data_IF_294692503293
#
_entry.id   IF_294692503293
#
_cell.length_a   1.000
_cell.length_b   1.000
_cell.length_c   1.000
_cell.angle_alpha   90.00
_cell.angle_beta   90.00
_cell.angle_gamma   90.00
#
_symmetry.space_group_name_H-M   'P 1'
#
loop_
_entity.id
_entity.type
_entity.pdbx_description
1 polymer ?
#
# COMPACT_ATOMS: atom_id res chain seq x y z
N UNK A 1 -26.76 12.04 -9.32
CA UNK A 1 -26.03 11.15 -8.18
C UNK A 1 -24.85 10.72 -8.19
N UNK A 2 -23.76 11.61 -7.82
CA UNK A 2 -21.89 10.83 -7.66
C UNK A 2 -21.86 10.11 -6.93
N UNK A 3 -21.76 8.84 -7.40
CA UNK A 3 -20.79 7.82 -6.92
C UNK A 3 -20.52 8.18 -5.71
N UNK A 4 -20.78 6.98 -4.58
CA UNK A 4 -20.19 7.32 -3.52
C UNK A 4 -18.77 6.65 -3.59
N UNK A 5 -18.05 6.01 -4.75
CA UNK A 5 -16.88 5.17 -5.14
C UNK A 5 -16.30 5.98 -6.52
N UNK A 6 -15.03 5.74 -6.52
CA UNK A 6 -14.04 6.03 -7.52
C UNK A 6 -13.40 5.42 -8.48
N UNK A 7 -13.37 4.74 -9.63
CA UNK A 7 -12.48 3.85 -9.76
C UNK A 7 -10.96 4.94 -10.61
N UNK A 8 -10.08 4.15 -10.67
CA UNK A 8 -9.41 5.25 -10.75
C UNK A 8 -7.59 4.67 -11.01
N UNK A 9 -7.04 5.12 -11.96
CA UNK A 9 -5.52 4.56 -11.93
C UNK A 9 -4.64 5.81 -11.47
N UNK A 10 -3.37 6.07 -10.29
CA UNK A 10 -2.74 6.86 -9.74
C UNK A 10 -1.68 5.93 -10.22
N UNK A 11 -0.21 7.32 -10.12
CA UNK A 11 0.94 6.80 -10.70
C UNK A 11 1.97 7.48 -9.07
N UNK A 12 3.19 6.91 -9.20
CA UNK A 12 3.68 7.55 -8.17
C UNK A 12 4.37 8.65 -8.12
N UNK A 13 4.46 9.89 -7.53
CA UNK A 13 5.39 11.43 -7.64
C UNK A 13 7.06 10.51 -7.69
N UNK A 14 7.40 11.43 -8.59
CA UNK A 14 9.00 11.20 -9.00
C UNK A 14 9.70 10.64 -7.30
N UNK A 15 9.62 11.38 -6.81
CA UNK A 15 10.26 10.96 -5.39
C UNK A 15 9.71 10.14 -4.92
N UNK A 16 9.02 9.55 -5.00
CA UNK A 16 7.92 8.02 -4.39
C UNK A 16 8.07 7.10 -5.01
N UNK A 17 8.98 6.89 -6.06
CA UNK A 17 9.43 5.72 -7.20
C UNK A 17 10.61 4.86 -6.75
N UNK A 18 10.69 4.56 -6.33
CA UNK A 18 11.81 3.71 -5.22
C UNK A 18 11.30 1.99 -5.82
N UNK A 19 10.57 1.58 -6.28
CA UNK A 19 10.28 0.12 -6.58
C UNK A 19 10.84 -0.36 -7.96
N UNK A 20 12.16 -1.52 -7.71
CA UNK A 20 12.21 -2.36 -8.84
C UNK A 20 11.23 -2.76 -9.39
N UNK A 21 11.57 -3.64 -10.64
CA UNK A 21 10.42 -4.83 -11.59
C UNK A 21 10.25 -5.52 -10.80
N UNK A 22 11.39 -6.55 -10.09
CA UNK A 22 11.29 -7.94 -9.52
C UNK A 22 10.66 -7.95 -8.11
N UNK A 23 10.45 -6.52 -7.32
CA UNK A 23 9.80 -6.35 -6.82
C UNK A 23 8.36 -6.46 -6.34
N UNK A 24 7.52 -5.52 -7.63
CA UNK A 24 6.86 -5.69 -8.43
C UNK A 24 6.26 -6.35 -7.68
N UNK A 25 6.52 -7.58 -8.94
CA UNK A 25 6.30 -8.63 -9.39
C UNK A 25 5.94 -9.98 -8.29
N UNK A 26 6.82 -9.58 -7.32
CA UNK A 26 6.37 -10.25 -6.01
C UNK A 26 5.01 -9.98 -5.46
N UNK A 27 4.55 -8.51 -5.74
CA UNK A 27 3.19 -8.65 -4.57
C UNK A 27 2.05 -8.99 -6.19
N UNK A 28 1.90 -9.15 -7.16
CA UNK A 28 1.55 -9.67 -7.95
C UNK A 28 1.04 -11.27 -7.76
N UNK A 29 2.80 -11.55 -7.42
CA UNK A 29 2.63 -13.29 -7.72
C UNK A 29 2.22 -13.98 -5.94
N UNK A 30 2.32 -13.36 -5.17
CA UNK A 30 2.19 -13.39 -3.93
C UNK A 30 0.56 -14.05 -3.42
N UNK A 31 -0.02 -14.34 -4.22
CA UNK A 31 -1.14 -15.09 -4.17
C UNK A 31 -1.18 -16.62 -3.15
N UNK A 32 0.09 -16.95 -2.90
CA UNK A 32 0.49 -17.74 -1.89
C UNK A 32 1.05 -17.11 -0.39
N UNK A 33 0.85 -15.80 -0.27
CA UNK A 33 1.41 -15.46 1.12
C UNK A 33 0.29 -14.36 1.62
N UNK A 34 -0.42 -14.11 0.98
CA UNK A 34 -1.60 -13.47 1.78
C UNK A 34 -0.93 -11.62 1.26
N UNK A 35 0.06 -11.33 0.95
CA UNK A 35 0.62 -9.98 0.67
C UNK A 35 -0.47 -9.37 -0.09
N UNK A 36 -1.13 -9.74 -1.25
CA UNK A 36 -1.92 -8.82 -1.66
C UNK A 36 -3.03 -8.49 -0.96
N UNK A 37 -3.43 -9.19 -0.16
CA UNK A 37 -4.50 -8.85 1.16
C UNK A 37 -4.49 -8.31 2.34
N UNK A 38 -2.75 -8.13 2.47
CA UNK A 38 -2.76 -7.16 3.59
C UNK A 38 -2.46 -5.83 2.51
N UNK A 39 -1.92 -5.23 1.28
CA UNK A 39 -1.85 -4.46 1.18
C UNK A 39 -3.24 -3.92 0.47
N UNK A 40 -4.55 -4.51 0.00
CA UNK A 40 -5.53 -4.21 -0.34
C UNK A 40 -6.24 -3.41 1.17
N UNK A 41 -5.87 -4.36 2.52
CA UNK A 41 -6.67 -3.97 3.38
C UNK A 41 -6.31 -2.46 4.21
N UNK A 42 -4.75 -2.53 3.77
CA UNK A 42 -3.84 -1.06 4.50
C UNK A 42 -4.28 0.29 3.81
N UNK A 43 -4.51 0.04 2.45
CA UNK A 43 -4.86 0.71 1.16
C UNK A 43 -6.08 1.23 1.32
N UNK A 44 -7.30 0.30 1.98
CA UNK A 44 -8.61 0.85 2.17
C UNK A 44 -8.13 1.79 3.33
N UNK A 45 -7.60 1.48 4.39
CA UNK A 45 -7.68 2.18 5.69
C UNK A 45 -7.14 3.30 5.35
N UNK A 46 -5.86 3.76 4.37
CA UNK A 46 -4.97 5.27 4.47
C UNK A 46 -6.32 5.78 3.63
N UNK A 47 -7.10 5.15 2.41
CA UNK A 47 -8.20 5.75 1.58
C UNK A 47 -9.32 5.94 2.79
N UNK A 48 -10.05 5.30 3.63
CA UNK A 48 -11.03 6.03 4.62
C UNK A 48 -9.84 6.56 5.69
N UNK A 49 -8.60 7.50 5.95
CA UNK A 49 -8.44 8.45 6.53
C UNK A 49 -8.88 9.49 7.04
N UNK A 50 -9.73 9.63 6.36
CA UNK A 50 -10.73 11.25 6.26
C UNK A 50 -12.48 10.76 6.68
N UNK A 51 -12.78 9.90 7.13
CA UNK A 51 -14.01 9.03 7.39
C UNK A 51 -13.95 9.55 8.83
N UNK A 52 -15.17 10.01 9.32
CA UNK A 52 -15.54 10.68 10.81
C UNK A 52 -15.89 9.57 11.56
N UNK A 53 -16.24 8.44 10.93
CA UNK A 53 -17.50 7.31 11.55
C UNK A 53 -16.21 6.18 12.04
N UNK A 54 -16.49 5.52 13.56
CA UNK A 54 -15.34 4.64 13.85
C UNK A 54 -16.20 3.12 13.70
N UNK A 55 -17.20 3.09 13.28
CA UNK A 55 -17.70 1.61 12.58
C UNK A 55 -17.12 0.46 11.87
N UNK A 56 -16.61 -0.24 12.11
CA UNK A 56 -15.30 -1.29 11.58
C UNK A 56 -16.47 -2.31 10.48
N UNK A 57 -18.16 -1.57 10.84
CA UNK A 57 -18.77 -2.58 9.88
C UNK A 57 -19.15 -1.85 8.65
N UNK A 58 -18.83 -1.00 8.47
CA UNK A 58 -18.83 0.43 7.26
C UNK A 58 -17.47 -0.35 6.09
N UNK A 59 -16.31 -0.46 6.67
CA UNK A 59 -15.17 -0.34 6.02
C UNK A 59 -15.07 -2.25 5.87
N UNK A 60 -15.97 -2.96 6.49
CA UNK A 60 -15.69 -4.43 5.96
C UNK A 60 -16.41 -4.55 4.91
N UNK A 61 -18.03 -3.95 4.83
CA UNK A 61 -18.60 -4.08 3.74
C UNK A 61 -17.86 -3.10 2.46
N UNK A 62 -17.37 -1.94 2.63
CA UNK A 62 -16.07 -1.39 1.75
C UNK A 62 -15.24 -2.37 0.94
N UNK A 63 -14.79 -3.34 2.25
CA UNK A 63 -13.58 -4.22 1.90
C UNK A 63 -14.19 -5.58 0.48
N UNK A 64 -15.58 -5.69 0.93
CA UNK A 64 -15.97 -6.82 -0.09
C UNK A 64 -16.09 -6.21 -1.68
N UNK A 65 -15.99 -5.45 -1.69
CA UNK A 65 -16.06 -4.19 -3.09
C UNK A 65 -14.96 -3.87 -3.70
N UNK A 66 -13.60 -3.54 -2.47
CA UNK A 66 -12.51 -2.84 -2.96
C UNK A 66 -11.55 -3.75 -3.87
N UNK A 67 -10.96 -2.73 -4.40
CA UNK A 67 -10.11 -3.80 -4.95
C UNK A 67 -8.79 -3.42 -5.43
N UNK A 68 -7.43 -3.33 -5.23
CA UNK A 68 -6.17 -2.33 -5.75
C UNK A 68 -5.45 -3.32 -6.10
N UNK A 69 -4.84 -2.99 -7.67
CA UNK A 69 -3.96 -3.80 -8.61
C UNK A 69 -2.83 -3.03 -8.77
N UNK A 70 -1.01 -3.82 -8.33
CA UNK A 70 0.13 -3.01 -8.79
C UNK A 70 0.12 -3.23 -10.58
N UNK A 71 0.25 -2.00 -11.37
CA UNK A 71 0.02 -2.36 -12.78
C UNK A 71 1.73 -2.04 -13.19
N UNK A 72 2.31 -2.64 -14.18
CA UNK A 72 3.24 -2.65 -13.95
C UNK A 72 3.58 -2.20 -15.73
N UNK A 73 4.68 -1.14 -15.85
CA UNK A 73 4.60 -0.16 -17.15
C UNK A 73 5.84 0.07 -17.52
N UNK A 74 6.13 0.47 -18.58
CA UNK A 74 7.69 0.62 -19.15
C UNK A 74 8.25 1.56 -18.51
N UNK A 75 7.64 2.55 -17.49
CA UNK A 75 7.67 3.79 -17.05
C UNK A 75 7.42 3.80 -14.83
N UNK A 76 7.61 2.30 -15.04
CA UNK A 76 8.00 2.40 -13.02
C UNK A 76 5.99 1.74 -12.92
N UNK A 77 5.65 1.97 -12.02
CA UNK A 77 4.27 1.31 -11.36
C UNK A 77 3.20 2.32 -11.17
N UNK A 78 1.79 1.54 -11.08
CA UNK A 78 0.63 2.65 -11.14
C UNK A 78 0.12 1.62 -9.77
N UNK A 79 -1.02 2.33 -9.21
CA UNK A 79 -2.07 1.71 -8.50
C UNK A 79 -3.37 1.46 -9.56
N UNK A 80 -3.52 0.72 -9.60
CA UNK A 80 -5.56 0.51 -10.29
C UNK A 80 -6.29 0.40 -8.79
N UNK A 81 -7.10 1.14 -8.67
CA UNK A 81 -8.17 1.00 -7.44
C UNK A 81 -9.66 1.12 -8.08
N UNK A 82 -10.32 0.03 -7.57
CA UNK A 82 -11.97 -0.48 -8.25
C UNK A 82 -12.65 -0.13 -6.52
N UNK A 83 -13.33 0.29 -6.39
CA UNK A 83 -14.31 1.61 -5.78
C UNK A 83 -13.43 2.50 -4.70
N UNK A 84 -12.86 3.14 -4.91
CA UNK A 84 -12.44 4.40 -3.70
C UNK A 84 -13.04 4.82 -3.07
N UNK A 85 -12.91 5.21 -1.80
CA UNK A 85 -14.37 6.13 -1.23
C UNK A 85 -13.99 7.42 -1.76
N UNK A 86 -15.10 7.99 -2.23
CA UNK A 86 -15.06 9.58 -3.17
C UNK A 86 -14.46 10.21 -1.97
N UNK A 87 -14.17 10.44 -0.74
CA UNK A 87 -13.45 10.96 0.50
C UNK A 87 -12.00 11.63 -0.15
N UNK A 88 -11.91 10.19 -0.47
CA UNK A 88 -10.22 10.90 -0.36
C UNK A 88 -9.79 11.41 -1.78
N UNK A 89 -10.76 12.13 -3.00
CA UNK A 89 -10.77 12.50 -3.99
C UNK A 89 -11.04 14.14 -3.50
N UNK A 90 -10.74 15.08 -4.44
CA UNK A 90 -11.34 16.65 -4.59
C UNK A 90 -11.39 16.86 -5.33
N UNK A 91 -12.60 17.09 -6.59
CA UNK A 91 -13.14 17.49 -7.65
C UNK A 91 -12.34 16.75 -8.72
N UNK A 92 -12.69 15.08 -8.08
CA UNK A 92 -11.95 14.20 -9.06
C UNK A 92 -10.83 14.01 -8.82
N UNK A 93 -9.92 14.48 -8.29
CA UNK A 93 -8.23 14.39 -8.17
C UNK A 93 -8.31 13.26 -6.73
N UNK A 94 -7.11 12.69 -6.53
CA UNK A 94 -7.06 11.93 -5.44
C UNK A 94 -5.79 13.00 -4.07
N UNK A 95 -6.14 13.39 -2.94
CA UNK A 95 -5.87 13.87 -2.13
C UNK A 95 -3.92 13.38 -2.13
N UNK A 96 -3.10 14.30 -2.41
CA UNK A 96 -2.15 14.62 -2.64
C UNK A 96 -1.33 13.54 -1.56
N UNK A 97 -1.79 13.71 -0.07
CA UNK A 97 -1.45 12.52 1.02
C UNK A 97 -1.63 11.65 0.74
N UNK A 98 -3.02 10.88 0.53
CA UNK A 98 -3.58 9.82 0.52
C UNK A 98 -2.95 8.98 -0.56
N UNK A 99 -2.32 9.63 -1.72
CA UNK A 99 -1.34 9.34 -2.81
C UNK A 99 -0.41 8.81 -2.43
N UNK A 100 0.59 9.72 -1.67
CA UNK A 100 1.65 9.49 -1.12
C UNK A 100 1.30 8.45 0.13
N UNK A 101 0.41 7.93 1.04
CA UNK A 101 0.62 7.37 1.62
C UNK A 101 0.11 5.41 0.93
N UNK A 102 -0.74 5.86 0.15
CA UNK A 102 -0.74 4.25 -0.77
C UNK A 102 0.45 3.81 -1.05
N UNK A 103 1.63 4.57 -2.13
CA UNK A 103 2.93 4.40 -2.25
C UNK A 103 3.93 4.09 -1.30
N UNK A 104 3.47 4.68 0.12
CA UNK A 104 4.69 4.11 0.98
C UNK A 104 4.00 3.14 1.77
N UNK A 105 3.17 2.82 1.96
CA UNK A 105 2.23 1.16 1.90
C UNK A 105 2.70 0.30 1.38
N UNK A 106 2.82 0.27 0.14
CA UNK A 106 3.22 -0.55 -0.80
C UNK A 106 4.60 -0.74 -0.88
N UNK A 107 5.54 0.50 -0.23
CA UNK A 107 6.98 0.09 -0.30
C UNK A 107 7.38 -0.49 0.72
N UNK A 108 6.48 -0.17 1.89
CA UNK A 108 7.01 -0.87 3.24
C UNK A 108 6.60 -2.35 3.45
N UNK A 109 5.46 -2.91 2.80
CA UNK A 109 4.89 -4.02 2.25
C UNK A 109 6.07 -4.74 1.66
N UNK A 110 6.31 -4.05 0.30
CA UNK A 110 7.27 -4.81 -0.14
C UNK A 110 8.35 -4.68 0.09
N UNK A 111 9.18 -4.27 1.26
CA UNK A 111 10.56 -4.51 2.03
C UNK A 111 10.06 -5.00 2.67
N UNK A 112 9.21 -5.62 3.79
CA UNK A 112 9.11 -6.28 4.88
C UNK A 112 9.14 -7.47 4.13
N UNK A 113 8.34 -7.69 3.04
CA UNK A 113 8.08 -9.27 2.29
C UNK A 113 9.55 -10.07 2.07
N UNK A 114 10.41 -9.25 1.41
CA UNK A 114 11.47 -9.35 1.03
C UNK A 114 12.44 -9.71 2.09
N UNK A 115 12.48 -8.62 2.98
CA UNK A 115 13.56 -8.76 4.48
C UNK A 115 13.24 -9.96 5.31
N UNK A 116 12.04 -10.50 5.38
CA UNK A 116 11.37 -11.53 6.29
C UNK A 116 11.93 -12.78 5.52
N UNK A 117 11.86 -13.12 4.08
CA UNK A 117 12.13 -14.53 3.20
C UNK A 117 13.80 -14.78 2.83
N UNK A 118 14.64 -13.07 2.52
CA UNK A 118 15.60 -13.23 2.49
C UNK A 118 16.84 -12.49 3.15
N UNK A 119 16.88 -11.58 3.93
CA UNK A 119 17.63 -11.15 5.00
C UNK A 119 17.78 -11.74 6.35
N UNK A 120 18.94 -12.80 6.54
CA UNK A 120 19.10 -13.31 8.18
C UNK A 120 19.30 -12.55 9.10
N UNK A 121 19.75 -10.93 8.78
CA UNK A 121 19.90 -9.82 9.37
C UNK A 121 17.90 -9.38 10.26
N UNK A 122 16.95 -9.92 9.56
CA UNK A 122 15.67 -9.27 10.15
C UNK A 122 15.12 -10.68 10.97
N UNK A 123 15.70 -10.87 12.00
CA UNK A 123 15.19 -11.78 13.03
C UNK A 123 14.68 -10.99 13.94
N UNK A 124 13.72 -11.24 14.62
CA UNK A 124 12.81 -10.98 15.74
C UNK A 124 12.85 -11.82 16.91
N UNK A 125 13.59 -12.73 17.13
CA UNK A 125 13.69 -13.87 17.87
C UNK A 125 14.93 -13.03 19.08
N UNK A 126 15.75 -11.50 18.71
CA UNK A 126 16.97 -10.97 19.93
C UNK A 126 16.41 -9.36 19.88
N UNK A 127 16.58 -9.37 21.10
CA UNK A 127 17.00 -7.61 21.29
C UNK A 127 17.65 -6.88 20.36
N UNK A 128 18.84 -7.33 20.09
CA UNK A 128 19.77 -6.86 18.90
C UNK A 128 18.91 -6.60 17.79
N UNK A 129 18.69 -8.04 17.09
CA UNK A 129 18.42 -8.18 15.48
C UNK A 129 16.93 -6.97 15.64
N UNK A 130 16.07 -7.35 15.94
CA UNK A 130 14.68 -6.53 16.70
C UNK A 130 15.28 -4.69 16.54
N UNK A 131 16.24 -4.62 17.02
CA UNK A 131 16.82 -2.81 16.92
C UNK A 131 16.81 -2.62 15.67
N UNK A 132 17.84 -3.89 14.91
CA UNK A 132 18.64 -3.51 13.60
C UNK A 132 17.17 -3.69 12.48
N UNK A 133 16.55 -4.66 12.62
CA UNK A 133 15.04 -4.91 11.99
C UNK A 133 14.92 -3.66 11.85
N UNK A 134 14.27 -2.62 12.86
CA UNK A 134 13.41 -1.67 12.93
C UNK A 134 14.13 -0.98 12.57
N UNK A 135 15.65 -0.42 12.41
CA UNK A 135 16.39 0.80 11.76
C UNK A 135 16.64 0.44 10.61
N UNK A 136 16.41 -0.48 9.80
CA UNK A 136 16.67 -0.66 8.25
C UNK A 136 15.36 -0.66 8.02
N UNK A 137 13.58 -1.09 8.54
CA UNK A 137 12.60 -0.42 8.13
C UNK A 137 12.41 1.17 7.78
N UNK A 138 13.05 1.95 9.52
CA UNK A 138 13.08 3.43 8.89
C UNK A 138 14.17 3.90 8.30
N UNK A 139 15.00 2.99 7.94
CA UNK A 139 16.07 3.52 6.85
C UNK A 139 14.97 3.77 5.60
N UNK A 140 15.23 2.67 5.23
CA UNK A 140 13.94 2.57 3.86
C UNK A 140 13.32 3.09 3.26
N UNK A 141 12.46 3.67 4.55
CA UNK A 141 11.55 4.85 4.61
C UNK A 141 12.11 6.06 4.69
N UNK A 142 13.17 6.40 4.67
CA UNK A 142 13.70 7.81 4.68
C UNK A 142 13.29 8.34 5.91
N UNK A 143 13.22 7.98 7.13
CA UNK A 143 12.61 8.73 8.66
C UNK A 143 13.83 8.31 9.39
#
# INVERSE_FOLDING_TARGET
MDSEFINTVITPDPESNILSQDEVQRVRDSSEGGTKELFKKCALAVLNSLELSDDIRIVQRQLEHFDINVLQRDRGIKLEIINAPRQAFVDGEMIKGVKEHLFSVLRDIVYLDQALHYNPEFDFSSNHATTNAIFNILRNANA
#
